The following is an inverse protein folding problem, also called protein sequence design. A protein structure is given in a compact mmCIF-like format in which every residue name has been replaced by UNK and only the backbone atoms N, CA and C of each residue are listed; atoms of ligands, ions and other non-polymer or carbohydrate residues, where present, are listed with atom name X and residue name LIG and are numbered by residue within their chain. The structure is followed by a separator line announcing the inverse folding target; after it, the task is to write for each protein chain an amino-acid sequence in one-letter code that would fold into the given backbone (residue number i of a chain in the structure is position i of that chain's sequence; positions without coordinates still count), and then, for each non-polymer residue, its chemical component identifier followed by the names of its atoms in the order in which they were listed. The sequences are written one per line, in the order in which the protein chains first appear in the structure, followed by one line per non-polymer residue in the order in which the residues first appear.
data_IF_054651466854
#
_entry.id   IF_054651466854
#
_cell.length_a   1.000
_cell.length_b   1.000
_cell.length_c   1.000
_cell.angle_alpha   90.00
_cell.angle_beta   90.00
_cell.angle_gamma   90.00
#
_symmetry.space_group_name_H-M   'P 1'
#
loop_
_entity.id
_entity.type
_entity.pdbx_description
1 polymer ?
#
# COMPACT_ATOMS: atom_id res chain seq x y z
N UNK A 1 27.73 36.44 37.84
CA UNK A 1 27.66 35.44 39.09
C UNK A 1 26.41 33.86 39.09
N UNK A 2 26.76 33.38 38.76
CA UNK A 2 25.67 32.06 38.51
C UNK A 2 24.68 31.64 40.07
N UNK A 3 23.36 30.94 40.00
CA UNK A 3 23.08 30.46 40.91
C UNK A 3 21.86 29.38 40.27
N UNK A 4 22.25 27.86 39.89
CA UNK A 4 21.19 26.83 39.38
C UNK A 4 19.56 26.92 39.59
N UNK A 5 18.70 25.88 39.04
CA UNK A 5 18.12 24.78 39.75
C UNK A 5 17.06 24.50 38.43
N UNK A 6 16.78 23.21 38.59
CA UNK A 6 15.55 22.66 38.13
C UNK A 6 15.09 22.01 36.98
N UNK A 7 15.27 20.55 37.11
CA UNK A 7 14.76 20.03 36.58
C UNK A 7 12.90 20.14 36.36
N UNK A 8 12.56 19.63 35.33
CA UNK A 8 11.72 18.05 35.61
C UNK A 8 10.70 18.45 33.97
N UNK A 9 10.55 17.29 33.45
CA UNK A 9 9.33 16.80 32.53
C UNK A 9 8.58 17.64 31.91
N UNK A 10 7.95 17.89 30.57
CA UNK A 10 6.77 18.10 30.03
C UNK A 10 6.21 18.24 28.28
N UNK A 11 5.75 17.68 28.19
CA UNK A 11 4.56 17.05 26.87
C UNK A 11 4.06 18.64 26.21
N UNK A 12 4.51 18.39 24.53
CA UNK A 12 3.64 18.66 24.20
C UNK A 12 4.52 19.21 22.65
N UNK A 13 4.77 17.98 21.68
CA UNK A 13 5.06 18.62 20.20
C UNK A 13 3.93 18.82 19.31
N UNK A 14 3.41 19.77 19.40
CA UNK A 14 2.33 19.83 18.29
C UNK A 14 3.01 20.41 17.16
N UNK A 15 3.16 18.86 16.32
CA UNK A 15 3.28 19.02 14.57
C UNK A 15 2.07 19.35 14.21
N UNK A 16 1.77 20.81 14.01
CA UNK A 16 1.37 21.53 13.48
C UNK A 16 1.64 23.15 13.36
N UNK A 17 1.62 23.23 11.49
CA UNK A 17 2.45 24.82 11.34
C UNK A 17 3.61 24.20 11.26
N UNK A 18 4.12 23.38 10.10
CA UNK A 18 4.83 24.07 9.14
C UNK A 18 4.41 23.22 7.77
N UNK A 19 3.61 23.70 7.08
CA UNK A 19 2.85 23.41 5.61
C UNK A 19 2.86 25.22 5.07
N UNK A 20 4.17 25.58 4.73
CA UNK A 20 3.98 26.20 3.37
C UNK A 20 5.46 26.55 2.24
N UNK A 21 5.55 26.26 1.49
CA UNK A 21 6.41 26.78 0.42
C UNK A 21 7.76 25.66 0.54
N UNK A 22 8.12 25.55 -0.35
CA UNK A 22 8.89 25.27 -1.35
C UNK A 22 9.02 24.58 -2.70
N UNK A 23 9.20 24.94 -3.86
CA UNK A 23 8.91 24.35 -5.48
C UNK A 23 10.39 23.65 -5.75
N UNK A 24 10.27 22.67 -6.81
CA UNK A 24 10.53 21.70 -7.02
C UNK A 24 12.26 22.01 -7.16
N UNK A 25 12.77 21.15 -6.90
CA UNK A 25 14.65 20.61 -7.30
C UNK A 25 14.52 19.82 -7.41
N UNK A 26 15.79 19.02 -8.11
CA UNK A 26 15.94 17.93 -9.21
C UNK A 26 15.70 16.59 -8.64
N UNK A 27 15.19 15.54 -8.51
CA UNK A 27 15.42 14.47 -8.39
C UNK A 27 16.82 13.96 -7.39
N UNK A 28 16.72 13.53 -6.44
CA UNK A 28 18.09 12.84 -6.28
C UNK A 28 17.57 11.67 -5.51
N UNK A 29 18.57 10.50 -5.90
CA UNK A 29 18.04 9.22 -5.58
C UNK A 29 18.65 8.98 -4.61
N UNK A 30 19.14 9.78 -3.78
CA UNK A 30 19.55 9.52 -2.15
C UNK A 30 18.14 10.08 -1.36
N UNK A 31 16.98 11.02 -1.68
CA UNK A 31 16.61 11.29 -0.57
C UNK A 31 15.54 10.25 -0.43
N UNK A 32 15.84 10.12 0.88
CA UNK A 32 15.14 9.12 2.20
C UNK A 32 13.86 9.35 1.84
N UNK A 33 13.27 8.33 1.95
CA UNK A 33 11.59 8.29 1.42
C UNK A 33 10.72 8.92 2.49
N UNK A 34 10.66 9.95 1.96
CA UNK A 34 9.52 10.85 2.75
C UNK A 34 8.44 10.74 2.22
N UNK A 35 7.27 10.91 3.18
CA UNK A 35 5.78 10.38 3.46
C UNK A 35 5.52 11.52 1.61
N UNK A 36 5.85 12.84 1.08
CA UNK A 36 5.37 13.27 -0.10
C UNK A 36 5.94 12.63 -0.90
N UNK A 37 7.25 12.41 -1.19
CA UNK A 37 7.91 11.32 -2.64
C UNK A 37 6.60 10.25 -2.77
N UNK A 38 6.49 9.28 -1.88
CA UNK A 38 5.25 8.34 -1.85
C UNK A 38 4.11 8.37 -2.24
N UNK A 39 3.76 9.77 -1.75
CA UNK A 39 2.52 10.04 -2.07
C UNK A 39 2.63 10.39 -3.37
N UNK A 40 3.57 11.09 -4.47
CA UNK A 40 3.58 11.54 -5.29
C UNK A 40 3.62 10.16 -6.67
N UNK A 41 4.30 8.87 -5.64
CA UNK A 41 4.79 7.64 -6.79
C UNK A 41 3.23 6.91 -6.72
N UNK A 42 2.35 6.98 -5.84
CA UNK A 42 1.01 6.36 -5.41
C UNK A 42 0.34 6.85 -6.49
N UNK A 43 0.09 8.49 -6.71
CA UNK A 43 -0.78 9.34 -7.30
C UNK A 43 -1.03 8.62 -8.98
N UNK A 44 -0.15 7.93 -9.11
CA UNK A 44 0.17 7.36 -10.54
C UNK A 44 -0.72 6.01 -11.05
N UNK A 45 -1.51 5.49 -9.73
CA UNK A 45 -2.45 4.79 -9.35
C UNK A 45 -3.89 5.50 -9.81
N UNK A 46 -3.50 6.34 -9.48
CA UNK A 46 -5.38 7.24 -9.42
C UNK A 46 -5.83 6.95 -10.79
N UNK A 47 -7.21 6.40 -10.99
CA UNK A 47 -8.16 6.43 -12.11
C UNK A 47 -9.26 6.77 -11.42
N UNK A 48 -9.66 8.89 -12.42
CA UNK A 48 -10.48 9.60 -11.87
C UNK A 48 -11.87 8.82 -12.98
N UNK A 49 -13.26 8.57 -11.98
CA UNK A 49 -13.96 8.58 -13.01
C UNK A 49 -15.21 9.35 -12.24
N UNK A 50 -16.13 10.23 -13.31
CA UNK A 50 -17.28 10.74 -12.83
C UNK A 50 -18.65 9.79 -11.81
N UNK A 51 -18.86 9.80 -10.99
CA UNK A 51 -19.79 8.96 -10.74
C UNK A 51 -20.21 9.60 -9.30
N UNK A 52 -21.94 9.40 -8.64
CA UNK A 52 -22.57 10.04 -7.83
C UNK A 52 -23.53 10.61 -8.37
N UNK A 53 -24.00 11.66 -7.32
CA UNK A 53 -24.86 12.78 -7.68
C UNK A 53 -24.51 13.73 -8.53
N UNK A 54 -25.39 14.50 -9.62
CA UNK A 54 -24.28 16.04 -10.41
C UNK A 54 -24.49 16.91 -9.09
N UNK A 55 -23.38 17.35 -9.03
CA UNK A 55 -23.23 18.03 -7.72
C UNK A 55 -21.63 19.07 -8.45
N UNK A 56 -21.62 18.37 -9.31
CA UNK A 56 -20.51 19.63 -10.17
C UNK A 56 -21.32 20.64 -11.48
N UNK A 57 -20.77 21.60 -11.61
CA UNK A 57 -21.24 22.45 -12.56
C UNK A 57 -20.21 22.03 -13.86
N UNK A 58 -21.21 21.85 -15.23
CA UNK A 58 -20.69 20.98 -15.98
C UNK A 58 -20.67 22.28 -16.92
N UNK A 59 -19.35 23.30 -17.19
CA UNK A 59 -19.56 24.29 -18.02
C UNK A 59 -19.55 24.36 -19.20
N UNK A 60 -18.89 23.21 -19.57
CA UNK A 60 -18.87 23.06 -21.25
C UNK A 60 -20.12 22.66 -21.99
N UNK A 61 -20.73 21.45 -20.92
CA UNK A 61 -22.39 21.13 -21.29
C UNK A 61 -23.42 22.32 -21.03
N UNK A 62 -23.31 22.90 -20.30
CA UNK A 62 -23.90 24.29 -19.90
C UNK A 62 -24.21 25.10 -21.42
N UNK A 63 -22.34 25.44 -21.57
CA UNK A 63 -22.28 26.35 -22.79
C UNK A 63 -23.19 26.44 -23.39
N UNK A 64 -22.95 24.84 -24.34
CA UNK A 64 -23.98 23.97 -25.57
C UNK A 64 -24.85 24.29 -25.28
N UNK A 65 -25.44 23.66 -23.89
CA UNK A 65 -27.44 24.04 -24.25
C UNK A 65 -27.67 25.11 -24.02
N UNK A 66 -27.18 26.10 -23.49
CA UNK A 66 -27.73 27.29 -23.36
C UNK A 66 -27.45 28.62 -24.67
N UNK A 67 -26.41 28.09 -25.38
CA UNK A 67 -26.29 28.02 -27.38
C UNK A 67 -27.32 27.71 -27.96
N UNK A 68 -27.54 26.38 -27.48
CA UNK A 68 -28.98 25.68 -28.49
C UNK A 68 -30.47 25.90 -28.26
N UNK A 69 -30.71 26.84 -26.98
CA UNK A 69 -32.12 26.83 -26.53
C UNK A 69 -32.35 28.31 -26.70
N UNK A 70 -30.72 28.94 -26.80
CA UNK A 70 -31.77 30.51 -26.37
C UNK A 70 -31.70 31.17 -25.06
N UNK A 71 -31.70 30.71 -24.39
CA UNK A 71 -31.70 30.75 -22.59
C UNK A 71 -30.89 30.25 -21.78
N UNK A 72 -30.32 30.83 -20.82
CA UNK A 72 -29.47 29.93 -19.80
C UNK A 72 -29.93 28.20 -19.50
N UNK A 73 -29.35 27.56 -19.57
CA UNK A 73 -29.59 26.22 -18.94
C UNK A 73 -28.31 25.34 -18.70
N UNK A 74 -28.47 25.10 -16.99
CA UNK A 74 -27.58 24.55 -16.41
C UNK A 74 -27.74 23.24 -16.25
N UNK A 75 -26.44 22.61 -17.23
CA UNK A 75 -25.92 21.16 -16.75
C UNK A 75 -25.44 21.17 -15.91
N UNK A 76 -25.63 20.07 -14.79
CA UNK A 76 -24.97 19.61 -14.00
C UNK A 76 -24.08 18.15 -14.18
N UNK A 77 -23.06 17.60 -13.63
CA UNK A 77 -22.40 16.42 -13.51
C UNK A 77 -21.53 16.06 -12.43
N UNK A 78 -21.58 14.61 -12.35
CA UNK A 78 -20.86 14.13 -11.12
C UNK A 78 -19.32 14.56 -10.97
N UNK A 79 -18.93 14.86 -9.78
CA UNK A 79 -17.07 14.94 -9.56
C UNK A 79 -16.86 14.33 -9.71
N UNK A 80 -15.47 14.58 -10.36
CA UNK A 80 -14.49 13.40 -10.71
C UNK A 80 -13.88 12.38 -8.99
N UNK A 81 -13.68 11.61 -9.11
CA UNK A 81 -13.59 10.74 -7.61
C UNK A 81 -12.90 9.78 -8.63
N UNK A 82 -11.76 9.12 -7.44
CA UNK A 82 -10.87 8.15 -7.39
C UNK A 82 -11.13 7.09 -7.26
N UNK A 83 -11.43 6.33 -8.09
CA UNK A 83 -12.38 4.79 -7.62
C UNK A 83 -11.17 3.29 -7.86
N UNK A 84 -9.90 3.95 -7.98
CA UNK A 84 -9.15 2.55 -7.34
C UNK A 84 -9.67 2.03 -5.84
N UNK A 85 -9.38 0.44 -6.28
CA UNK A 85 -9.58 -0.13 -4.74
C UNK A 85 -8.35 -0.82 -4.79
N UNK A 86 -7.79 -0.59 -3.31
CA UNK A 86 -6.66 -1.23 -2.88
C UNK A 86 -5.99 -1.78 -1.83
N UNK A 87 -6.31 -3.26 -2.00
CA UNK A 87 -5.81 -4.44 -0.87
C UNK A 87 -4.24 -4.32 -0.63
N UNK A 88 -3.79 -3.53 0.93
CA UNK A 88 -2.12 -4.25 1.09
C UNK A 88 -2.20 -4.86 2.28
N UNK A 89 -1.34 -5.64 2.24
CA UNK A 89 -0.89 -6.66 3.05
C UNK A 89 0.75 -6.43 3.75
N UNK A 90 0.72 -6.30 5.18
CA UNK A 90 2.28 -5.68 5.33
C UNK A 90 2.19 -7.40 6.21
N UNK A 91 4.11 -7.22 6.25
CA UNK A 91 4.69 -8.61 6.78
C UNK A 91 4.73 -7.84 8.33
N UNK A 92 4.95 -8.64 9.25
CA UNK A 92 5.14 -8.06 11.01
C UNK A 92 6.11 -9.32 11.60
N UNK A 93 6.60 -10.22 10.79
CA UNK A 93 7.94 -11.09 10.87
C UNK A 93 8.93 -10.02 11.75
N UNK A 94 10.11 -10.38 12.59
CA UNK A 94 11.09 -9.86 13.26
C UNK A 94 11.76 -9.01 12.35
N UNK A 95 11.78 -9.96 11.12
CA UNK A 95 13.00 -9.44 10.30
C UNK A 95 12.73 -8.24 9.61
N UNK A 96 10.93 -7.20 9.42
CA UNK A 96 10.65 -6.21 9.44
C UNK A 96 11.46 -4.66 10.42
N UNK A 97 11.29 -5.38 11.19
CA UNK A 97 11.80 -3.95 12.90
C UNK A 97 12.33 -3.09 12.34
N UNK A 98 13.89 -2.82 11.28
CA UNK A 98 14.36 -2.12 10.35
C UNK A 98 13.98 -1.49 9.63
N UNK A 99 12.65 -1.82 9.45
CA UNK A 99 11.95 -1.04 8.19
C UNK A 99 10.03 -0.73 8.41
N UNK A 100 10.24 -0.28 9.57
CA UNK A 100 9.31 -0.35 10.30
C UNK A 100 8.40 1.32 9.99
N UNK A 101 9.28 1.88 9.85
CA UNK A 101 9.43 3.32 9.86
C UNK A 101 8.67 3.57 8.25
N UNK A 102 9.63 2.82 7.36
CA UNK A 102 8.96 3.05 5.91
C UNK A 102 7.90 2.35 5.58
N UNK A 103 7.71 1.42 6.38
CA UNK A 103 6.15 0.86 6.28
C UNK A 103 5.19 1.76 6.59
N UNK A 104 5.20 2.56 7.66
CA UNK A 104 4.74 3.57 8.28
C UNK A 104 4.19 4.93 7.64
N UNK A 105 5.77 5.19 7.25
CA UNK A 105 5.34 6.10 5.91
C UNK A 105 4.76 5.59 4.67
N UNK A 106 4.72 4.71 4.04
CA UNK A 106 3.83 3.95 3.19
C UNK A 106 2.49 3.77 3.37
N UNK A 107 2.20 3.06 4.81
CA UNK A 107 0.99 3.24 5.16
C UNK A 107 -0.04 4.75 5.14
N UNK A 108 1.06 5.93 5.89
CA UNK A 108 0.11 7.00 5.52
C UNK A 108 -0.13 7.63 4.43
N UNK A 109 0.97 7.21 3.31
CA UNK A 109 0.68 7.64 2.28
C UNK A 109 -0.43 7.20 1.71
N UNK A 110 -0.59 5.99 1.57
CA UNK A 110 -2.24 5.14 0.98
C UNK A 110 -3.29 5.67 1.32
N UNK A 111 -3.42 5.65 2.45
CA UNK A 111 -4.41 5.73 3.06
C UNK A 111 -4.88 7.64 3.14
N UNK A 112 -4.25 8.68 2.44
CA UNK A 112 -3.94 9.51 2.12
C UNK A 112 -4.53 9.80 0.64
N UNK A 113 -3.68 8.89 0.02
CA UNK A 113 -4.18 8.71 -1.76
C UNK A 113 -5.01 7.77 -1.83
N UNK A 114 -5.54 6.81 -1.50
CA UNK A 114 -6.48 5.92 -1.90
C UNK A 114 -7.63 6.21 -0.91
N UNK A 115 -8.88 6.63 -1.96
CA UNK A 115 -10.08 6.50 -1.09
C UNK A 115 -10.55 5.29 -0.17
N UNK A 116 -10.79 3.96 -1.57
CA UNK A 116 -11.22 2.50 -1.21
C UNK A 116 -9.69 1.61 -1.09
N UNK A 117 -9.34 1.71 0.38
CA UNK A 117 -8.08 1.13 1.00
C UNK A 117 -8.33 -0.19 1.91
N UNK A 118 -7.77 -1.17 1.91
CA UNK A 118 -8.21 -2.07 3.11
C UNK A 118 -7.00 -3.07 3.06
N UNK A 119 -6.47 -3.05 4.19
CA UNK A 119 -5.17 -3.21 4.99
C UNK A 119 -5.29 -4.58 6.05
N UNK A 120 -4.30 -5.11 5.65
CA UNK A 120 -4.60 -6.37 6.65
C UNK A 120 -2.69 -6.69 7.01
N UNK A 121 -2.22 -7.39 8.07
CA UNK A 121 -0.82 -7.85 8.57
C UNK A 121 -1.07 -9.38 8.39
N UNK A 122 -0.13 -10.32 8.01
CA UNK A 122 0.83 -11.74 7.65
C UNK A 122 2.00 -11.42 8.57
N UNK A 123 2.20 -12.37 8.72
CA UNK A 123 3.66 -12.97 9.63
C UNK A 123 4.10 -13.79 8.58
N UNK A 124 5.60 -13.62 7.89
CA UNK A 124 6.53 -14.05 7.40
C UNK A 124 5.62 -14.61 5.81
N UNK A 125 4.69 -15.68 5.86
CA UNK A 125 4.10 -15.46 4.36
C UNK A 125 2.63 -15.49 4.87
N UNK A 126 1.99 -15.44 3.86
CA UNK A 126 0.51 -15.41 3.70
C UNK A 126 0.08 -16.76 3.75
N UNK A 127 -1.30 -16.85 4.81
CA UNK A 127 -1.54 -18.55 4.95
C UNK A 127 -3.32 -18.37 5.03
N UNK A 128 -3.71 -19.35 6.20
CA UNK A 128 -4.98 -19.21 6.64
C UNK A 128 -5.47 -18.13 7.01
N UNK A 129 -4.87 -17.27 7.65
CA UNK A 129 -5.25 -16.30 8.68
C UNK A 129 -4.62 -15.21 8.60
N UNK A 130 -5.06 -13.78 8.77
CA UNK A 130 -4.41 -12.27 8.52
C UNK A 130 -5.27 -11.49 9.56
N UNK A 131 -4.36 -10.65 9.85
CA UNK A 131 -4.90 -9.43 11.23
C UNK A 131 -5.34 -8.21 10.54
N UNK A 132 -6.23 -7.11 11.54
CA UNK A 132 -6.13 -6.14 11.57
C UNK A 132 -5.53 -5.25 12.53
N UNK A 133 -5.13 -5.77 13.41
CA UNK A 133 -4.24 -4.99 14.40
C UNK A 133 -3.18 -5.89 14.68
N UNK A 134 -1.89 -4.72 14.61
CA UNK A 134 -0.53 -5.38 14.63
C UNK A 134 -0.35 -5.64 16.48
N UNK A 135 -1.02 -5.05 17.53
CA UNK A 135 -0.64 -4.97 18.51
C UNK A 135 -1.56 -6.33 19.22
N UNK A 136 -2.61 -7.06 18.48
CA UNK A 136 -3.49 -7.72 19.10
C UNK A 136 -3.55 -9.29 17.87
N UNK A 137 -2.43 -9.97 17.62
CA UNK A 137 -1.85 -10.95 17.13
C UNK A 137 -2.59 -12.27 17.58
N UNK A 138 -3.03 -12.60 18.81
CA UNK A 138 -4.14 -13.66 19.00
C UNK A 138 -5.40 -13.13 19.14
N UNK A 139 -5.91 -12.21 19.29
CA UNK A 139 -7.26 -11.74 19.47
C UNK A 139 -8.54 -11.49 18.33
N UNK A 140 -7.86 -11.03 17.03
CA UNK A 140 -8.46 -10.39 15.61
C UNK A 140 -8.23 -11.03 14.51
N UNK A 141 -7.83 -12.75 14.54
CA UNK A 141 -8.05 -13.71 13.22
C UNK A 141 -8.78 -13.33 12.19
N UNK A 142 -8.48 -12.91 11.35
CA UNK A 142 -9.50 -12.86 9.81
C UNK A 142 -9.26 -14.57 8.92
N UNK A 143 -9.98 -15.21 8.60
CA UNK A 143 -10.16 -16.21 7.63
C UNK A 143 -9.08 -15.38 6.58
N UNK A 144 -8.33 -15.91 5.70
CA UNK A 144 -7.77 -15.46 4.34
C UNK A 144 -8.67 -15.53 3.39
N UNK A 145 -9.78 -17.07 3.51
CA UNK A 145 -10.65 -16.71 2.45
C UNK A 145 -12.10 -15.92 2.76
N UNK A 146 -12.27 -15.20 3.99
CA UNK A 146 -13.17 -14.23 4.33
C UNK A 146 -12.72 -13.11 3.68
N UNK A 147 -11.15 -12.60 3.43
CA UNK A 147 -10.98 -11.73 2.71
C UNK A 147 -10.69 -11.93 1.20
N UNK A 148 -10.19 -12.94 0.55
CA UNK A 148 -10.41 -13.01 -0.29
C UNK A 148 -12.38 -13.01 -1.12
N UNK A 149 -13.50 -13.68 -0.23
CA UNK A 149 -14.22 -13.59 -0.81
C UNK A 149 -14.82 -12.19 -0.68
N UNK A 150 -14.48 -11.41 0.28
CA UNK A 150 -15.00 -10.07 0.41
C UNK A 150 -14.61 -8.86 -0.68
N UNK A 151 -13.50 -9.10 -0.87
CA UNK A 151 -12.44 -8.19 -1.93
C UNK A 151 -12.65 -9.14 -3.30
N UNK A 152 -13.37 -8.26 -4.32
CA UNK A 152 -13.62 -8.51 -5.54
C UNK A 152 -12.24 -8.50 -6.27
N UNK A 153 -12.13 -9.59 -7.68
CA UNK A 153 -10.89 -9.11 -8.24
C UNK A 153 -10.54 -7.82 -8.92
N UNK A 154 -11.69 -7.08 -8.75
CA UNK A 154 -10.89 -5.31 -9.48
C UNK A 154 -10.14 -4.68 -8.43
N UNK A 155 -9.58 -5.40 -7.24
CA UNK A 155 -8.81 -4.94 -6.33
C UNK A 155 -7.99 -4.96 -6.96
N UNK A 156 -6.77 -3.83 -6.73
CA UNK A 156 -5.00 -4.01 -6.92
C UNK A 156 -4.38 -4.37 -6.30
N UNK A 157 -3.72 -5.36 -5.76
CA UNK A 157 -2.96 -6.11 -4.39
C UNK A 157 -1.37 -5.67 -3.97
N UNK A 158 -1.46 -5.28 -3.16
CA UNK A 158 0.21 -4.78 -2.30
C UNK A 158 0.64 -5.68 -1.28
N UNK A 159 1.67 -6.66 -1.59
CA UNK A 159 2.25 -6.91 -0.40
C UNK A 159 3.27 -5.84 -0.24
N UNK A 160 3.64 -6.15 1.12
CA UNK A 160 4.83 -5.17 1.48
C UNK A 160 5.56 -5.98 2.65
N UNK A 161 6.79 -6.64 2.49
CA UNK A 161 7.68 -7.28 3.07
C UNK A 161 8.20 -7.87 2.55
N UNK A 162 10.00 -8.25 3.56
CA UNK A 162 11.11 -8.25 3.23
C UNK A 162 11.16 -9.89 2.51
N UNK A 163 10.15 -10.83 2.44
CA UNK A 163 9.93 -12.29 1.91
C UNK A 163 11.16 -12.86 2.71
N UNK A 164 11.54 -13.05 3.93
CA UNK A 164 12.65 -12.87 4.72
C UNK A 164 12.16 -14.14 5.56
N UNK A 165 11.97 -15.70 5.04
CA UNK A 165 11.35 -16.59 5.84
C UNK A 165 12.17 -18.17 5.66
N UNK A 166 12.18 -18.99 6.41
CA UNK A 166 12.67 -20.04 5.94
C UNK A 166 11.88 -20.74 4.80
N UNK A 167 12.71 -21.55 3.92
CA UNK A 167 12.00 -21.59 2.68
C UNK A 167 10.88 -22.51 2.94
N UNK A 168 10.55 -23.30 3.76
CA UNK A 168 10.11 -24.71 4.44
C UNK A 168 9.01 -23.97 4.45
N UNK A 169 8.13 -22.60 5.00
CA UNK A 169 7.41 -21.66 5.70
C UNK A 169 6.55 -21.50 3.66
N UNK A 170 7.73 -21.85 3.00
CA UNK A 170 6.44 -21.35 1.27
C UNK A 170 6.05 -22.54 1.34
N UNK A 171 6.96 -23.79 1.49
CA UNK A 171 7.40 -24.72 0.30
C UNK A 171 6.19 -26.26 1.11
N UNK A 172 6.45 -26.03 2.41
CA UNK A 172 5.13 -27.35 3.12
C UNK A 172 4.75 -27.09 3.90
N UNK A 173 3.36 -27.83 3.89
CA UNK A 173 2.82 -28.50 5.44
C UNK A 173 3.19 -28.45 7.01
N UNK A 174 2.90 -27.59 7.82
CA UNK A 174 3.49 -27.56 8.86
C UNK A 174 5.05 -26.36 8.88
N UNK A 175 4.79 -25.46 7.65
CA UNK A 175 6.14 -24.94 7.61
C UNK A 175 6.16 -23.67 8.44
N UNK A 176 4.80 -23.00 8.64
CA UNK A 176 4.85 -21.97 9.81
C UNK A 176 5.10 -22.10 10.94
N UNK A 177 5.72 -20.65 11.01
CA UNK A 177 6.29 -20.72 12.75
C UNK A 177 5.33 -20.13 13.77
N UNK A 178 4.05 -20.16 13.45
CA UNK A 178 2.47 -19.49 14.40
C UNK A 178 2.16 -20.72 14.54
N UNK A 179 2.28 -21.50 13.96
CA UNK A 179 0.99 -23.03 13.84
C UNK A 179 1.40 -23.81 12.51
N UNK A 180 0.49 -24.94 13.04
CA UNK A 180 0.37 -25.69 11.77
C UNK A 180 -0.34 -25.50 10.80
N UNK A 181 0.11 -25.25 9.92
CA UNK A 181 -0.84 -24.69 8.74
C UNK A 181 -0.46 -26.31 7.83
N UNK A 182 -2.02 -26.46 7.15
CA UNK A 182 -2.26 -27.45 6.35
C UNK A 182 -2.02 -27.31 5.23
N UNK A 183 -1.78 -26.27 4.65
CA UNK A 183 -1.43 -25.80 3.48
C UNK A 183 -0.12 -24.65 2.94
N UNK A 184 0.39 -25.24 2.47
CA UNK A 184 1.55 -24.14 2.33
C UNK A 184 1.64 -22.94 1.81
N UNK A 185 2.34 -22.20 2.32
CA UNK A 185 2.29 -20.45 1.88
C UNK A 185 1.94 -20.51 0.45
N UNK A 186 2.90 -21.22 -0.65
CA UNK A 186 2.52 -21.09 -1.62
C UNK A 186 1.59 -21.51 -2.30
N UNK A 187 0.73 -22.30 -2.31
CA UNK A 187 -1.11 -22.57 -2.24
C UNK A 187 -1.16 -21.04 -2.24
N UNK A 188 -1.33 -20.33 -0.68
CA UNK A 188 -1.90 -19.12 -0.38
C UNK A 188 -1.69 -17.61 -1.84
N UNK A 189 -0.21 -17.87 -1.95
CA UNK A 189 0.12 -16.80 -2.66
C UNK A 189 -0.37 -16.86 -4.43
N UNK A 190 -0.34 -18.53 -4.50
CA UNK A 190 -0.94 -18.83 -6.30
C UNK A 190 -2.42 -18.47 -6.09
N UNK A 191 -3.39 -18.69 -5.02
CA UNK A 191 -4.44 -18.57 -4.55
C UNK A 191 -4.83 -16.71 -5.29
N UNK A 192 -4.29 -15.99 -4.21
CA UNK A 192 -4.12 -14.41 -4.60
C UNK A 192 -3.51 -14.12 -6.05
N UNK A 193 -2.95 -14.89 -6.68
CA UNK A 193 -2.29 -14.49 -7.87
C UNK A 193 -3.23 -14.73 -8.82
N UNK A 194 -4.28 -15.54 -8.45
CA UNK A 194 -5.14 -16.31 -9.82
C UNK A 194 -6.48 -15.10 -9.73
N UNK A 195 -6.71 -15.19 -8.30
CA UNK A 195 -7.74 -13.94 -8.00
C UNK A 195 -7.74 -12.75 -8.48
N UNK A 196 -6.58 -12.17 -8.23
CA UNK A 196 -6.10 -10.34 -8.69
C UNK A 196 -5.47 -10.67 -9.69
N UNK A 197 -5.83 -9.86 -10.78
CA UNK A 197 -5.28 -10.04 -12.24
C UNK A 197 -3.60 -8.96 -11.55
N UNK A 198 -3.95 -7.96 -10.71
CA UNK A 198 -3.12 -6.81 -10.47
C UNK A 198 -2.46 -7.19 -9.28
N UNK A 199 -1.33 -7.56 -8.79
CA UNK A 199 -0.67 -7.83 -8.12
C UNK A 199 0.86 -7.89 -8.30
N UNK A 200 1.37 -6.51 -7.14
CA UNK A 200 2.67 -6.69 -6.52
C UNK A 200 3.39 -6.64 -5.08
N UNK A 201 4.17 -7.56 -5.04
CA UNK A 201 5.46 -7.15 -3.74
C UNK A 201 6.47 -6.06 -4.00
N UNK A 202 6.15 -5.16 -2.87
CA UNK A 202 7.31 -4.66 -1.87
C UNK A 202 8.15 -5.23 -1.57
N UNK A 203 9.32 -4.98 -1.04
CA UNK A 203 10.43 -5.44 -0.67
C UNK A 203 11.59 -4.61 -0.13
N UNK A 204 11.22 -4.42 1.50
CA UNK A 204 11.70 -3.23 1.86
C UNK A 204 13.84 -3.64 2.13
N UNK A 205 14.15 -4.64 1.65
CA UNK A 205 15.65 -5.20 1.78
C UNK A 205 15.67 -4.42 0.57
N UNK A 206 16.95 -3.70 0.26
CA UNK A 206 18.17 -3.69 -0.80
C UNK A 206 17.85 -4.99 -1.91
N UNK A 207 17.58 -4.62 -3.34
CA UNK A 207 17.61 -5.61 -4.13
C UNK A 207 19.02 -6.25 -4.20
N UNK A 208 20.06 -5.81 -4.30
CA UNK A 208 21.53 -6.35 -4.12
C UNK A 208 21.40 -8.21 -3.05
N UNK A 209 20.45 -7.69 -2.08
CA UNK A 209 20.67 -9.13 -0.82
C UNK A 209 19.48 -10.02 -0.89
N UNK A 210 18.82 -9.97 -2.53
CA UNK A 210 17.44 -10.67 -2.66
C UNK A 210 18.27 -11.99 -3.25
N UNK A 211 19.03 -11.87 -3.70
CA UNK A 211 19.60 -13.08 -4.38
C UNK A 211 20.61 -13.74 -3.41
N UNK A 212 20.68 -13.44 -2.03
CA UNK A 212 21.35 -14.17 -0.95
C UNK A 212 20.56 -14.80 -0.21
N UNK A 213 18.75 -14.37 -0.17
CA UNK A 213 18.02 -15.19 0.52
C UNK A 213 17.17 -15.82 -0.11
N UNK A 214 17.24 -17.21 0.17
CA UNK A 214 16.78 -18.35 -0.77
C UNK A 214 15.32 -18.16 -0.66
N UNK A 215 14.34 -17.98 0.19
CA UNK A 215 12.74 -17.57 0.30
C UNK A 215 12.62 -16.26 -0.47
N UNK A 216 13.47 -15.32 -0.37
CA UNK A 216 13.11 -13.97 -1.53
C UNK A 216 12.94 -14.29 -2.90
N UNK A 217 14.08 -15.05 -3.61
CA UNK A 217 13.83 -16.14 -4.78
C UNK A 217 12.66 -17.10 -4.72
N UNK A 218 11.88 -17.93 -4.22
CA UNK A 218 10.90 -18.58 -4.17
C UNK A 218 9.74 -17.60 -4.35
N UNK A 219 9.54 -16.90 -3.10
CA UNK A 219 8.57 -15.79 -3.61
C UNK A 219 8.41 -15.07 -4.75
N UNK A 220 9.29 -14.69 -5.29
CA UNK A 220 9.56 -14.26 -6.63
C UNK A 220 9.41 -14.99 -7.65
N UNK A 221 9.16 -15.86 -8.00
CA UNK A 221 9.00 -17.50 -8.65
C UNK A 221 7.76 -17.52 -8.83
N UNK A 222 7.00 -17.14 -7.50
CA UNK A 222 5.45 -17.86 -7.34
C UNK A 222 4.52 -16.41 -7.76
N UNK A 223 5.10 -15.13 -7.59
CA UNK A 223 4.78 -14.03 -7.35
C UNK A 223 4.62 -13.33 -8.82
N UNK A 224 6.36 -13.33 -9.43
CA UNK A 224 6.64 -13.15 -10.75
C UNK A 224 7.83 -12.11 -10.38
N UNK A 225 9.08 -12.46 -11.65
CA UNK A 225 10.12 -11.09 -11.39
C UNK A 225 9.66 -9.94 -11.90
N UNK A 226 8.70 -9.59 -12.51
CA UNK A 226 8.47 -8.11 -13.06
C UNK A 226 6.96 -7.75 -12.29
N UNK A 227 6.63 -8.64 -11.17
CA UNK A 227 5.98 -8.24 -10.19
C UNK A 227 6.28 -7.95 -8.28
N UNK A 228 7.81 -7.94 -8.58
CA UNK A 228 8.61 -7.37 -6.89
C UNK A 228 9.55 -6.37 -7.68
N UNK A 229 9.37 -5.40 -6.40
CA UNK A 229 9.96 -4.46 -6.65
C UNK A 229 10.73 -3.69 -5.45
N UNK A 230 11.71 -3.24 -4.83
CA UNK A 230 12.19 -2.42 -3.78
C UNK A 230 11.12 -1.38 -3.39
N UNK A 231 11.53 -1.12 -2.52
CA UNK A 231 10.71 -0.17 -1.52
C UNK A 231 11.84 1.25 -1.55
N UNK A 232 11.57 1.57 -2.88
CA UNK A 232 12.38 2.82 -3.11
C UNK A 232 11.32 3.82 -3.88
N UNK A 233 11.69 4.75 -3.88
CA UNK A 233 11.01 6.09 -5.33
C UNK A 233 10.89 4.73 -6.13
N UNK A 234 11.95 4.94 -6.99
CA UNK A 234 11.89 4.08 -8.40
C UNK A 234 10.80 2.83 -8.88
N UNK A 235 11.06 2.15 -7.09
CA UNK A 235 10.42 0.86 -7.23
C UNK A 235 9.09 0.70 -7.20
N UNK A 236 8.46 2.12 -5.89
CA UNK A 236 7.14 2.24 -5.80
C UNK A 236 6.59 2.72 -7.49
N UNK A 237 7.31 3.84 -8.41
CA UNK A 237 7.05 4.49 -9.41
C UNK A 237 7.01 3.46 -10.46
N UNK A 238 7.83 2.21 -10.43
CA UNK A 238 7.38 0.61 -11.21
C UNK A 238 6.39 0.27 -10.89
N UNK A 239 6.11 -0.02 -9.77
CA UNK A 239 4.69 -1.08 -9.09
C UNK A 239 3.79 -0.31 -9.48
N UNK A 240 3.36 0.79 -9.14
CA UNK A 240 2.13 1.72 -9.67
C UNK A 240 1.56 1.16 -11.17
N UNK A 241 2.75 1.45 -11.95
CA UNK A 241 2.70 1.30 -13.46
C UNK A 241 2.27 0.23 -13.53
N UNK A 242 2.91 -0.92 -13.03
CA UNK A 242 2.82 -2.66 -13.38
C UNK A 242 1.28 -2.52 -13.27
N UNK A 243 0.38 -2.28 -11.76
CA UNK A 243 -0.54 -2.28 -11.04
C UNK A 243 -1.55 -1.11 -11.70
N UNK A 244 -0.90 -0.56 -12.67
CA UNK A 244 -2.27 0.22 -13.66
C UNK A 244 -2.10 -0.13 -15.52
N UNK A 245 -1.46 -0.97 -14.98
CA UNK A 245 -1.64 -1.95 -16.76
C UNK A 245 -2.71 -3.01 -16.49
#
# INVERSE_FOLDING_TARGET
EGVRIGQDKGRHGKAVKVWDKREYKNLDDQVELGTRNIKVALRRLRKFARQGAPDELDLDGTIKETARQGYLDIVMRPERRNTIKVLIFFDIGGSMDPHIKMCEELFSAARTEFKHLEFFYFHNCLYEQVWKDNRRRNTEKLNTWDVLHKFPHDYKVLFVGDATMSPYEITYPGGSVEHWNEEPGAIWLHRVKEIYEHLVWLNPTPQQHWAHTPSVGVVQDIIGPDRMFPLTLTGLDRAMRELSR
#
